data_IF_243167900750
#
_entry.id   IF_243167900750
#
_cell.length_a   1.000
_cell.length_b   1.000
_cell.length_c   1.000
_cell.angle_alpha   90.00
_cell.angle_beta   90.00
_cell.angle_gamma   90.00
#
_symmetry.space_group_name_H-M   'P 1'
#
loop_
_entity.id
_entity.type
_entity.pdbx_description
1 polymer ?
#
# COMPACT_ATOMS: atom_id res chain seq x y z
N UNK A 1 3.01 -54.91 53.23
CA UNK A 1 1.76 -54.74 53.16
C UNK A 1 0.64 -53.93 52.99
N UNK A 2 -0.11 -54.01 51.41
CA UNK A 2 -1.59 -53.74 51.62
C UNK A 2 -2.25 -52.43 51.95
N UNK A 3 -3.02 -52.09 51.12
CA UNK A 3 -3.67 -52.63 50.55
C UNK A 3 -4.77 -51.26 49.20
N UNK A 4 -4.81 -51.76 48.40
CA UNK A 4 -5.73 -51.08 47.10
C UNK A 4 -6.84 -50.23 48.18
N UNK A 5 -7.54 -49.08 47.76
CA UNK A 5 -8.89 -48.76 46.94
C UNK A 5 -8.76 -48.27 46.04
N UNK A 6 -9.46 -48.80 45.35
CA UNK A 6 -10.03 -49.40 43.84
C UNK A 6 -11.60 -47.89 43.64
N UNK A 7 -11.20 -46.97 42.72
CA UNK A 7 -12.76 -46.18 42.40
C UNK A 7 -12.66 -45.76 40.90
N UNK A 8 -13.12 -46.90 40.25
CA UNK A 8 -12.70 -46.92 38.54
C UNK A 8 -13.82 -45.76 38.29
N UNK A 9 -13.72 -44.73 37.80
CA UNK A 9 -14.37 -44.07 36.93
C UNK A 9 -14.70 -43.74 35.66
N UNK A 10 -15.59 -44.02 34.87
CA UNK A 10 -15.88 -44.52 33.49
C UNK A 10 -15.51 -43.41 32.70
N UNK A 11 -14.99 -43.48 31.64
CA UNK A 11 -14.93 -42.51 30.20
C UNK A 11 -15.67 -41.60 30.53
N UNK A 12 -14.62 -40.65 29.59
CA UNK A 12 -15.08 -39.64 28.40
C UNK A 12 -14.13 -39.23 27.62
N UNK A 13 -13.22 -39.95 26.93
CA UNK A 13 -12.81 -39.67 25.47
C UNK A 13 -13.67 -38.53 25.17
N UNK A 14 -13.99 -37.54 25.26
CA UNK A 14 -14.48 -35.65 24.33
C UNK A 14 -13.18 -36.43 23.36
N UNK A 15 -13.46 -37.21 22.44
CA UNK A 15 -12.89 -37.09 20.76
C UNK A 15 -13.00 -35.71 20.34
N UNK A 16 -12.15 -34.04 20.51
CA UNK A 16 -12.14 -32.88 19.84
C UNK A 16 -12.20 -33.81 18.72
N UNK A 17 -13.22 -33.63 17.84
CA UNK A 17 -13.00 -34.07 16.52
C UNK A 17 -12.33 -32.10 16.05
N UNK A 18 -11.30 -32.37 15.88
CA UNK A 18 -11.01 -31.08 15.18
C UNK A 18 -11.79 -30.58 13.69
N UNK A 19 -12.67 -30.12 13.61
CA UNK A 19 -13.56 -30.04 12.79
C UNK A 19 -11.84 -29.54 11.75
N UNK A 20 -11.31 -30.68 10.80
CA UNK A 20 -10.47 -29.78 9.53
C UNK A 20 -11.26 -28.82 8.98
N UNK A 21 -9.66 -27.91 8.85
CA UNK A 21 -10.85 -26.82 8.14
C UNK A 21 -11.58 -27.37 7.16
N UNK A 22 -12.73 -27.08 6.70
CA UNK A 22 -13.70 -27.30 5.51
C UNK A 22 -12.71 -26.43 4.33
N UNK A 23 -11.84 -27.16 3.27
CA UNK A 23 -12.41 -26.35 1.66
C UNK A 23 -12.75 -25.79 1.99
N UNK A 24 -13.22 -24.51 2.47
CA UNK A 24 -14.14 -23.35 2.24
C UNK A 24 -13.39 -23.27 1.06
N UNK A 25 -13.82 -23.82 -0.45
CA UNK A 25 -13.59 -23.16 -1.81
C UNK A 25 -13.06 -21.80 -1.60
N UNK A 26 -12.41 -21.22 -1.50
CA UNK A 26 -11.63 -19.70 -1.82
C UNK A 26 -12.31 -19.98 -2.76
N UNK A 27 -13.80 -19.41 -2.91
CA UNK A 27 -14.41 -19.02 -4.08
C UNK A 27 -13.60 -17.83 -5.21
N UNK A 28 -13.16 -18.35 -5.78
CA UNK A 28 -12.10 -17.56 -6.56
C UNK A 28 -12.70 -16.50 -7.47
N UNK A 29 -13.21 -15.42 -6.73
CA UNK A 29 -13.61 -14.22 -7.04
C UNK A 29 -12.51 -13.40 -7.99
N UNK A 30 -13.28 -13.16 -8.82
CA UNK A 30 -11.61 -12.35 -9.90
C UNK A 30 -12.07 -13.69 -11.29
N UNK A 31 -11.15 -13.02 -11.75
CA UNK A 31 -10.88 -12.97 -13.48
C UNK A 31 -10.33 -14.87 -13.42
N UNK A 32 -9.06 -15.22 -12.61
CA UNK A 32 -9.07 -16.53 -12.87
C UNK A 32 -9.58 -17.65 -12.01
N UNK A 33 -11.81 -17.64 -12.35
CA UNK A 33 -12.45 -18.25 -11.59
C UNK A 33 -12.97 -18.85 -13.13
N UNK A 34 -12.97 -17.49 -14.02
CA UNK A 34 -13.26 -17.67 -15.30
C UNK A 34 -12.49 -17.59 -16.89
N UNK A 35 -11.48 -17.35 -16.38
CA UNK A 35 -10.49 -17.26 -17.27
C UNK A 35 -9.14 -19.29 -17.08
N UNK A 36 -9.30 -19.27 -18.44
CA UNK A 36 -8.26 -20.72 -19.01
C UNK A 36 -6.96 -20.01 -19.17
N UNK A 37 -5.93 -20.84 -19.36
CA UNK A 37 -4.57 -21.15 -19.46
C UNK A 37 -3.76 -19.39 -19.02
N UNK A 38 -4.04 -19.46 -17.73
CA UNK A 38 -3.35 -18.36 -16.76
C UNK A 38 -1.66 -18.80 -16.80
N UNK A 39 -0.85 -17.73 -17.44
CA UNK A 39 0.61 -18.13 -17.72
C UNK A 39 1.37 -16.94 -17.45
N UNK A 40 2.31 -17.18 -17.27
CA UNK A 40 2.94 -15.81 -16.91
C UNK A 40 4.26 -15.32 -17.88
N UNK A 41 3.82 -14.26 -18.80
CA UNK A 41 4.71 -14.21 -20.31
C UNK A 41 5.83 -13.00 -20.06
N UNK A 42 7.13 -13.53 -19.53
CA UNK A 42 8.39 -12.44 -19.72
C UNK A 42 7.80 -11.39 -18.68
N UNK A 43 7.19 -11.46 -17.97
CA UNK A 43 6.90 -10.67 -15.99
C UNK A 43 5.57 -10.16 -16.29
N UNK A 44 4.37 -10.57 -17.18
CA UNK A 44 3.26 -10.06 -17.25
C UNK A 44 2.20 -11.52 -17.11
N UNK A 45 0.75 -10.84 -16.96
CA UNK A 45 -0.10 -12.23 -16.61
C UNK A 45 -0.96 -12.52 -18.36
N UNK A 46 -1.04 -13.83 -18.87
CA UNK A 46 -1.74 -13.87 -20.18
C UNK A 46 -2.55 -14.85 -19.42
N UNK A 47 -3.95 -14.60 -19.81
CA UNK A 47 -5.06 -15.69 -19.96
C UNK A 47 -6.20 -15.82 -21.21
N UNK A 48 -6.50 -16.43 -20.98
CA UNK A 48 -7.92 -17.10 -21.84
C UNK A 48 -8.96 -16.33 -21.33
N UNK A 49 -9.97 -15.75 -22.07
CA UNK A 49 -10.84 -14.93 -21.33
C UNK A 49 -12.23 -15.32 -21.81
N UNK A 50 -13.65 -15.49 -21.05
CA UNK A 50 -14.40 -15.50 -21.83
C UNK A 50 -15.46 -14.01 -22.03
N UNK A 51 -15.48 -13.65 -23.25
CA UNK A 51 -16.34 -11.92 -23.19
C UNK A 51 -17.62 -12.38 -22.77
N UNK A 52 -18.56 -11.33 -23.31
CA UNK A 52 -19.90 -11.08 -22.76
C UNK A 52 -20.56 -11.95 -23.54
N UNK A 53 -19.86 -12.64 -24.77
CA UNK A 53 -20.95 -13.48 -26.02
C UNK A 53 -20.51 -14.81 -25.72
N UNK A 54 -19.63 -15.14 -24.19
CA UNK A 54 -19.06 -16.39 -23.75
C UNK A 54 -17.76 -17.01 -25.04
N UNK A 55 -17.05 -16.05 -25.84
CA UNK A 55 -16.01 -16.08 -26.68
C UNK A 55 -14.91 -16.18 -25.69
N UNK A 56 -13.57 -17.31 -26.21
CA UNK A 56 -12.62 -17.05 -25.42
C UNK A 56 -11.99 -16.03 -26.05
N UNK A 57 -11.17 -15.50 -25.42
CA UNK A 57 -10.33 -14.12 -26.21
C UNK A 57 -9.03 -13.92 -25.44
N UNK A 58 -7.60 -14.02 -25.80
CA UNK A 58 -6.42 -13.67 -25.01
C UNK A 58 -6.61 -12.90 -24.39
N UNK A 59 -5.82 -12.41 -23.16
CA UNK A 59 -5.74 -10.80 -22.71
C UNK A 59 -4.50 -10.45 -23.62
N UNK A 60 -3.94 -11.27 -24.04
CA UNK A 60 -2.67 -10.66 -25.22
C UNK A 60 -3.22 -9.61 -26.43
N UNK A 61 -4.27 -10.08 -26.76
CA UNK A 61 -5.43 -9.01 -28.01
C UNK A 61 -5.50 -8.05 -27.42
N UNK A 62 -5.97 -7.93 -26.03
CA UNK A 62 -7.05 -6.77 -25.61
C UNK A 62 -6.31 -5.84 -24.19
N UNK A 63 -5.01 -6.94 -23.54
CA UNK A 63 -4.21 -6.03 -22.87
C UNK A 63 -2.64 -5.77 -23.17
N UNK A 64 -2.43 -4.71 -23.26
CA UNK A 64 -1.12 -4.17 -24.09
C UNK A 64 -0.02 -3.78 -22.10
N UNK A 65 1.15 -4.12 -22.55
CA UNK A 65 2.17 -3.14 -21.39
C UNK A 65 2.70 -2.19 -22.09
N UNK A 66 2.43 -1.14 -21.50
CA UNK A 66 2.81 -0.18 -22.10
C UNK A 66 3.78 0.56 -20.86
N UNK A 67 5.15 0.45 -20.51
CA UNK A 67 6.06 1.05 -19.97
C UNK A 67 5.89 0.66 -18.55
N UNK A 68 5.71 -0.73 -18.21
CA UNK A 68 4.86 -1.10 -16.92
C UNK A 68 3.50 -1.07 -16.36
N UNK A 69 2.82 -0.01 -16.77
CA UNK A 69 1.16 -0.61 -16.98
C UNK A 69 0.59 -0.83 -17.44
N UNK A 70 -0.22 -1.80 -17.73
CA UNK A 70 -1.30 -2.79 -18.58
C UNK A 70 -2.37 -1.58 -18.80
N UNK A 71 -2.86 -1.51 -20.02
CA UNK A 71 -3.54 -0.81 -20.24
C UNK A 71 -4.23 -1.59 -21.70
N UNK A 72 -5.71 -0.85 -22.42
CA UNK A 72 -6.47 -1.67 -23.02
C UNK A 72 -5.93 -1.15 -24.50
N UNK A 73 -5.56 -2.75 -25.08
CA UNK A 73 -4.98 -2.11 -26.44
C UNK A 73 -5.71 -1.57 -27.12
N UNK A 74 -7.53 -1.94 -27.18
CA UNK A 74 -8.53 -1.26 -27.83
C UNK A 74 -8.41 0.01 -27.52
N UNK A 75 -8.31 0.84 -26.58
CA UNK A 75 -8.45 1.95 -26.36
C UNK A 75 -7.30 2.86 -26.70
N UNK A 76 -5.93 2.26 -27.42
CA UNK A 76 -4.56 2.80 -27.39
C UNK A 76 -4.03 3.37 -25.92
N UNK A 77 -2.71 3.80 -26.34
CA UNK A 77 -2.13 4.59 -24.88
C UNK A 77 -3.17 5.72 -25.02
N UNK A 78 -3.66 5.87 -23.58
CA UNK A 78 -3.86 7.30 -23.28
C UNK A 78 -3.31 8.48 -23.23
N UNK A 79 -4.35 9.05 -23.65
CA UNK A 79 -3.00 10.24 -24.03
C UNK A 79 -3.39 10.83 -22.45
N UNK A 80 -2.41 11.56 -22.38
CA UNK A 80 -2.25 12.25 -20.50
C UNK A 80 -2.96 13.82 -20.95
N UNK A 81 -4.20 14.08 -20.43
CA UNK A 81 -5.32 15.47 -20.63
C UNK A 81 -3.88 16.45 -20.89
N UNK A 82 -4.23 17.69 -22.12
CA UNK A 82 -3.16 18.49 -22.41
C UNK A 82 -3.20 18.96 -21.37
N UNK A 83 -4.51 19.70 -20.19
CA UNK A 83 -4.50 20.23 -18.84
C UNK A 83 -4.01 19.64 -17.45
N UNK A 84 -3.26 18.38 -17.63
CA UNK A 84 -2.92 17.67 -16.75
C UNK A 84 -1.84 18.45 -15.69
N UNK A 85 -1.91 19.05 -14.25
CA UNK A 85 -1.67 19.52 -13.80
C UNK A 85 0.11 19.07 -12.87
N UNK A 86 -0.11 18.24 -12.88
CA UNK A 86 1.25 17.52 -12.91
C UNK A 86 1.62 15.69 -13.90
N UNK A 87 2.84 15.62 -13.99
CA UNK A 87 3.07 14.83 -15.71
C UNK A 87 3.12 13.16 -14.86
N UNK A 88 2.43 11.84 -14.97
CA UNK A 88 3.19 11.07 -15.02
C UNK A 88 4.26 10.91 -14.25
N UNK A 89 4.38 9.85 -12.98
CA UNK A 89 5.46 9.92 -12.71
C UNK A 89 6.79 9.08 -13.10
N UNK A 90 7.20 9.04 -13.85
CA UNK A 90 8.63 8.20 -13.95
C UNK A 90 9.39 7.25 -12.43
N UNK A 91 9.25 8.02 -11.46
CA UNK A 91 9.42 7.33 -10.00
C UNK A 91 8.66 7.80 -8.73
N UNK A 92 7.51 6.02 -8.73
CA UNK A 92 6.86 6.45 -7.35
C UNK A 92 7.37 6.48 -6.34
N UNK A 93 8.78 6.26 -6.13
CA UNK A 93 9.37 6.10 -4.55
C UNK A 93 8.89 7.76 -3.85
N UNK A 94 8.49 8.09 -2.65
CA UNK A 94 8.55 9.26 -1.87
C UNK A 94 9.95 8.52 -1.13
N UNK A 95 10.46 9.76 -0.55
CA UNK A 95 11.63 10.00 0.12
C UNK A 95 11.65 11.01 0.98
N UNK A 96 11.47 10.86 2.45
CA UNK A 96 11.40 11.92 3.47
C UNK A 96 12.09 11.49 4.44
N UNK A 97 13.27 12.88 4.43
CA UNK A 97 14.36 12.78 5.63
C UNK A 97 13.14 13.44 6.91
N UNK A 98 13.09 12.91 8.22
CA UNK A 98 12.53 13.79 9.20
C UNK A 98 13.58 14.25 10.03
N UNK A 99 13.29 15.63 10.98
CA UNK A 99 14.15 16.23 11.52
C UNK A 99 13.29 16.79 12.77
N UNK A 100 14.35 16.73 13.76
CA UNK A 100 14.06 16.92 15.09
C UNK A 100 14.69 18.30 15.86
N UNK A 101 14.03 19.77 16.26
CA UNK A 101 15.20 20.84 16.92
C UNK A 101 13.86 22.13 16.11
N UNK A 102 14.92 23.32 16.85
CA UNK A 102 14.19 24.86 16.63
C UNK A 102 14.92 25.62 15.08
N UNK A 103 15.33 24.65 14.20
CA UNK A 103 15.69 25.42 12.68
C UNK A 103 15.60 24.78 11.68
N UNK A 104 14.81 25.39 10.87
CA UNK A 104 14.59 24.46 9.18
C UNK A 104 15.76 24.06 8.28
N UNK A 105 15.93 22.48 8.63
CA UNK A 105 16.81 22.06 7.39
C UNK A 105 17.89 22.77 6.76
N UNK A 106 19.01 22.42 6.93
CA UNK A 106 20.41 21.11 6.30
C UNK A 106 21.26 20.72 7.81
N UNK A 107 20.64 19.55 8.25
CA UNK A 107 21.32 19.08 9.61
C UNK A 107 21.24 17.42 8.93
N UNK A 108 22.09 16.89 9.72
CA UNK A 108 21.99 15.22 9.70
C UNK A 108 20.66 14.68 9.69
N UNK A 109 19.78 13.76 8.95
CA UNK A 109 18.04 12.87 9.23
C UNK A 109 18.35 13.15 10.69
N UNK A 110 17.16 12.46 11.21
CA UNK A 110 17.14 11.67 12.48
C UNK A 110 15.76 10.34 11.74
N UNK A 111 15.64 10.84 10.80
CA UNK A 111 15.19 9.47 10.00
C UNK A 111 15.42 9.85 8.66
N UNK A 112 15.26 8.74 7.53
CA UNK A 112 14.80 8.63 6.45
C UNK A 112 13.60 7.17 6.00
N UNK A 113 12.88 7.40 5.65
CA UNK A 113 11.28 7.20 5.31
C UNK A 113 11.23 7.09 3.90
N UNK A 114 10.91 5.62 3.25
CA UNK A 114 10.79 5.39 1.93
C UNK A 114 9.53 4.67 1.68
N UNK A 115 8.49 5.56 1.15
CA UNK A 115 7.21 4.74 0.60
C UNK A 115 7.05 4.71 -0.88
N UNK A 116 6.31 3.09 -1.50
CA UNK A 116 5.90 3.08 -2.76
C UNK A 116 4.93 3.07 -3.50
N UNK A 117 3.87 3.28 -1.82
CA UNK A 117 2.27 3.37 -2.34
C UNK A 117 1.90 4.56 -1.43
N UNK A 118 0.06 4.50 -1.76
CA UNK A 118 -0.73 5.49 -0.65
C UNK A 118 -0.47 4.46 0.76
N UNK A 119 -0.80 6.28 1.47
CA UNK A 119 -1.09 5.88 3.11
C UNK A 119 -2.22 6.65 3.12
N UNK A 120 -3.03 6.06 3.96
CA UNK A 120 -4.42 6.32 4.30
C UNK A 120 -3.94 7.29 6.10
N UNK A 121 -3.31 6.60 6.73
CA UNK A 121 -2.82 7.31 7.77
C UNK A 121 -1.04 6.26 8.41
N UNK A 122 -0.29 6.55 8.13
CA UNK A 122 1.09 5.95 8.51
C UNK A 122 1.57 6.39 9.91
N UNK A 123 2.10 5.99 10.64
CA UNK A 123 2.27 6.14 12.27
C UNK A 123 3.78 6.14 12.25
N UNK A 124 4.41 7.60 12.52
CA UNK A 124 5.81 7.88 12.33
C UNK A 124 6.53 7.30 13.90
N UNK A 125 6.42 6.25 14.57
CA UNK A 125 7.01 5.97 15.29
C UNK A 125 8.00 4.69 15.37
N UNK A 126 9.26 5.58 15.48
CA UNK A 126 10.67 5.05 15.08
C UNK A 126 11.52 4.44 16.26
N UNK A 127 10.95 5.03 17.45
CA UNK A 127 11.28 4.99 18.66
C UNK A 127 10.24 4.11 20.02
N UNK A 128 10.61 3.53 21.06
CA UNK A 128 10.00 3.42 22.17
C UNK A 128 9.43 4.39 22.98
N UNK A 129 10.47 5.96 22.75
CA UNK A 129 9.32 7.06 23.08
C UNK A 129 9.24 7.75 22.16
N UNK A 130 8.26 8.58 22.42
CA UNK A 130 7.72 9.30 21.13
C UNK A 130 8.16 10.30 20.15
N UNK A 131 9.14 10.25 19.40
CA UNK A 131 9.78 11.67 18.86
C UNK A 131 8.72 12.22 18.28
N UNK A 132 9.00 13.68 18.93
CA UNK A 132 7.86 14.53 17.79
C UNK A 132 9.05 15.42 16.79
N UNK A 133 8.37 15.11 15.25
CA UNK A 133 9.25 15.35 14.18
C UNK A 133 8.73 16.71 14.32
N UNK A 134 9.43 17.78 14.23
CA UNK A 134 9.29 19.20 13.62
C UNK A 134 9.03 19.30 12.51
N UNK A 135 10.28 18.88 11.51
CA UNK A 135 10.28 19.21 10.24
C UNK A 135 10.64 17.74 9.13
N UNK A 136 10.24 18.04 7.59
CA UNK A 136 10.33 17.41 7.03
C UNK A 136 10.90 17.57 5.74
N UNK A 137 11.32 16.93 5.53
CA UNK A 137 11.67 16.97 3.66
C UNK A 137 11.73 16.13 2.63
N UNK A 138 11.26 15.86 1.86
CA UNK A 138 11.05 15.33 0.71
C UNK A 138 11.98 15.46 -0.49
N UNK A 139 13.41 14.36 -0.62
CA UNK A 139 14.16 14.29 -1.31
C UNK A 139 13.98 13.37 -2.62
N UNK A 140 12.55 12.61 -2.71
CA UNK A 140 12.38 12.64 -3.90
C UNK A 140 10.94 12.28 -3.98
N UNK A 141 9.83 12.79 -4.69
CA UNK A 141 8.73 12.65 -4.91
C UNK A 141 8.49 13.41 -6.04
N UNK A 142 7.87 12.50 -6.80
CA UNK A 142 6.99 12.74 -8.46
C UNK A 142 5.79 12.43 -8.26
N UNK A 143 5.20 12.14 -7.57
CA UNK A 143 3.69 11.42 -7.56
C UNK A 143 2.61 11.46 -6.61
N UNK A 144 3.37 12.05 -5.30
CA UNK A 144 2.48 12.27 -4.10
C UNK A 144 2.09 13.50 -3.47
N UNK A 145 0.82 13.69 -3.14
CA UNK A 145 0.83 14.78 -1.88
C UNK A 145 0.56 13.86 -1.13
N UNK A 146 1.21 14.91 0.22
CA UNK A 146 1.43 14.62 1.67
C UNK A 146 1.07 15.63 2.44
N UNK A 147 0.19 15.02 3.21
CA UNK A 147 -0.59 15.66 4.53
C UNK A 147 0.24 14.90 5.94
N UNK A 148 0.54 16.45 6.78
CA UNK A 148 1.03 15.72 7.91
C UNK A 148 0.16 16.23 9.03
N UNK A 149 -0.36 15.08 9.77
CA UNK A 149 -1.40 15.14 11.03
C UNK A 149 -0.78 14.90 12.37
N UNK A 150 -1.23 15.49 13.69
CA UNK A 150 -0.49 15.23 15.30
C UNK A 150 -2.06 14.18 15.89
N UNK A 151 -2.75 13.68 14.91
CA UNK A 151 -3.91 13.32 15.04
C UNK A 151 -3.82 11.33 14.81
N UNK A 152 -3.70 10.44 15.46
CA UNK A 152 -4.00 9.15 15.04
C UNK A 152 -5.13 8.96 13.64
N UNK A 153 -5.70 9.13 13.62
CA UNK A 153 -6.64 8.86 12.41
C UNK A 153 -6.58 9.45 11.26
N UNK A 154 -5.64 10.63 11.01
CA UNK A 154 -5.60 11.27 10.05
C UNK A 154 -6.43 12.09 9.44
N UNK A 155 -7.29 12.55 10.61
CA UNK A 155 -8.72 13.60 9.81
C UNK A 155 -8.76 14.91 10.74
N UNK A 156 -9.70 15.20 9.63
CA UNK A 156 -9.21 17.09 9.84
C UNK A 156 -8.59 17.50 8.89
N UNK A 157 -8.07 19.21 9.40
CA UNK A 157 -7.09 19.59 8.65
C UNK A 157 -5.99 19.51 9.26
N UNK A 158 -4.99 19.12 7.86
CA UNK A 158 -3.36 19.15 8.29
C UNK A 158 -2.75 19.85 8.65
N UNK A 159 -1.61 19.72 9.69
CA UNK A 159 -0.53 20.58 9.88
C UNK A 159 0.05 21.27 8.42
N UNK A 160 0.29 21.02 7.58
CA UNK A 160 0.78 20.89 6.54
C UNK A 160 0.25 20.10 5.78
N UNK A 161 0.16 20.06 4.05
CA UNK A 161 0.18 19.26 3.05
C UNK A 161 1.52 20.06 1.86
N UNK A 162 2.03 19.29 1.45
CA UNK A 162 3.07 19.09 0.34
C UNK A 162 2.97 18.65 -0.92
N UNK A 163 3.87 19.10 -1.70
CA UNK A 163 3.29 17.91 -3.17
C UNK A 163 4.80 17.82 -3.72
N UNK A 164 5.26 17.10 -4.95
CA UNK A 164 6.34 17.46 -5.91
C UNK A 164 6.42 18.60 -6.11
N UNK A 165 6.80 19.74 -5.86
CA UNK A 165 6.85 21.17 -5.31
C UNK A 165 7.35 21.62 -4.93
N UNK A 166 7.48 20.50 -4.03
CA UNK A 166 8.03 21.20 -2.34
C UNK A 166 9.19 19.93 -2.31
N UNK A 167 10.01 19.35 -3.56
CA UNK A 167 10.92 18.45 -2.95
C UNK A 167 12.54 19.34 -3.00
N UNK A 168 13.12 19.16 -2.07
CA UNK A 168 14.09 19.90 -1.29
C UNK A 168 13.91 21.01 -0.44
N UNK A 169 12.68 21.08 -0.25
CA UNK A 169 12.10 22.03 0.66
C UNK A 169 11.84 21.70 2.23
N UNK A 170 12.37 22.48 3.03
CA UNK A 170 12.53 21.96 4.57
C UNK A 170 11.03 22.32 5.24
N UNK A 171 10.09 21.64 4.84
CA UNK A 171 8.75 21.81 5.83
C UNK A 171 8.63 21.63 7.41
N UNK A 172 8.50 23.00 7.75
CA UNK A 172 8.00 22.94 9.11
C UNK A 172 6.64 22.26 9.90
N UNK A 173 6.45 21.92 10.39
CA UNK A 173 5.33 21.02 10.87
C UNK A 173 5.16 21.56 12.09
N UNK A 174 5.89 22.24 12.87
CA UNK A 174 5.61 22.77 14.34
C UNK A 174 5.63 22.34 15.48
N UNK A 175 5.32 22.93 16.80
CA UNK A 175 6.30 22.57 17.90
C UNK A 175 4.98 21.02 18.45
N UNK A 176 3.61 20.96 18.13
CA UNK A 176 2.96 19.72 18.05
C UNK A 176 3.47 18.96 17.61
N UNK A 177 4.12 18.86 16.55
CA UNK A 177 5.02 17.57 15.90
C UNK A 177 3.82 17.35 14.61
N UNK A 178 4.27 16.03 13.69
CA UNK A 178 3.78 15.28 12.81
C UNK A 178 4.03 14.28 13.19
N UNK A 179 3.47 13.02 13.68
CA UNK A 179 3.10 11.62 13.64
C UNK A 179 2.62 10.92 12.72
N UNK A 180 1.61 11.47 12.23
CA UNK A 180 1.16 10.57 11.33
C UNK A 180 1.09 11.40 9.52
N UNK A 181 0.88 10.42 9.19
CA UNK A 181 1.38 11.04 7.15
C UNK A 181 0.19 10.13 6.59
N UNK A 182 -0.40 10.68 5.56
CA UNK A 182 -0.84 10.55 4.71
C UNK A 182 -0.44 10.94 3.06
N UNK A 183 -0.61 9.97 2.32
CA UNK A 183 0.07 9.80 1.00
C UNK A 183 -1.37 10.07 -0.02
N UNK A 184 -1.29 10.66 -0.38
CA UNK A 184 -2.87 10.55 -2.03
C UNK A 184 -1.72 10.54 -3.34
N UNK A 185 -1.65 9.52 -4.21
CA UNK A 185 -1.22 9.81 -5.60
C UNK A 185 -1.76 11.26 -6.22
N UNK A 186 -1.30 11.75 -6.68
CA UNK A 186 -1.51 12.87 -7.77
C UNK A 186 -1.57 12.54 -9.02
N UNK A 187 -1.76 11.05 -9.42
CA UNK A 187 -1.84 10.87 -10.92
C UNK A 187 -2.45 9.47 -10.76
N UNK A 188 -2.65 8.64 -11.38
CA UNK A 188 -3.59 7.24 -11.24
C UNK A 188 -3.05 6.40 -11.02
N UNK A 189 -3.24 6.10 -9.51
CA UNK A 189 -2.51 4.59 -8.63
C UNK A 189 -3.31 3.83 -8.63
N UNK A 190 -3.29 2.95 -9.20
CA UNK A 190 -4.35 1.35 -8.85
C UNK A 190 -3.28 0.20 -9.34
#
# INVERSE_FOLDING_TARGET
MQQQKLAALFGFMAGITQAAPSPAAAATTGFSSECSDITLNTNWLVANCPNDAGTSVSSEEYIANHNGHLLSSLEGIPTVPSDASFAVPSNVVLTLSAYTGPATCPSTPGGILKFAGPETCWDLNVAVDPVVWTELMATSNEGWSVSVYNVSTCTGTPLVTFDQRSVNECITVGKNGGAYLSFTPLWNYD
#
